data_IF_966954500319
#
_entry.id   IF_966954500319
#
_cell.length_a   1.000
_cell.length_b   1.000
_cell.length_c   1.000
_cell.angle_alpha   90.00
_cell.angle_beta   90.00
_cell.angle_gamma   90.00
#
_symmetry.space_group_name_H-M   'P 1'
#
loop_
_entity.id
_entity.type
_entity.pdbx_description
1 polymer ?
#
# COMPACT_ATOMS: atom_id res chain seq x y z
N UNK A 1 23.34 56.58 28.66
CA UNK A 1 21.58 55.28 28.69
C UNK A 1 22.19 54.34 28.04
N UNK A 2 22.95 53.34 29.00
CA UNK A 2 23.28 51.98 28.65
C UNK A 2 21.79 51.35 28.04
N UNK A 3 21.88 50.69 26.62
CA UNK A 3 20.91 49.62 26.22
C UNK A 3 20.86 47.98 27.06
N UNK A 4 19.80 47.89 27.46
CA UNK A 4 19.34 46.79 28.23
C UNK A 4 19.46 45.64 27.08
N UNK A 5 20.73 44.78 27.74
CA UNK A 5 20.79 42.87 26.46
C UNK A 5 19.89 42.75 27.00
N UNK A 6 18.26 42.36 26.16
CA UNK A 6 17.48 41.06 26.48
C UNK A 6 18.45 39.94 26.32
N UNK A 7 18.53 39.10 27.70
CA UNK A 7 18.88 37.97 27.60
C UNK A 7 17.70 37.30 27.41
N UNK A 8 17.92 36.30 26.29
CA UNK A 8 17.06 35.44 25.76
C UNK A 8 17.33 33.83 26.67
N UNK A 9 16.49 34.50 27.64
CA UNK A 9 16.00 33.22 28.81
C UNK A 9 15.91 32.10 27.42
N UNK A 10 16.96 31.54 27.21
CA UNK A 10 16.80 29.77 26.83
C UNK A 10 16.03 28.93 28.01
N UNK A 11 14.55 28.68 27.50
CA UNK A 11 13.88 28.09 28.59
C UNK A 11 14.21 26.57 28.51
N UNK A 12 14.89 25.79 29.14
CA UNK A 12 14.78 24.81 29.42
C UNK A 12 13.79 23.92 28.79
N UNK A 13 13.82 23.36 27.77
CA UNK A 13 12.15 22.55 27.04
C UNK A 13 12.27 21.45 28.18
N UNK A 14 12.05 21.28 29.17
CA UNK A 14 11.58 20.11 30.22
C UNK A 14 10.83 19.04 29.23
N UNK A 15 11.22 17.90 29.86
CA UNK A 15 10.53 16.67 29.39
C UNK A 15 8.75 17.24 29.64
N UNK A 16 7.52 17.66 29.09
CA UNK A 16 6.49 17.49 29.29
C UNK A 16 5.58 16.15 29.21
N UNK A 17 4.44 16.20 30.30
CA UNK A 17 3.93 14.59 30.23
C UNK A 17 3.56 13.95 29.07
N UNK A 18 3.11 15.30 27.96
CA UNK A 18 2.65 14.42 27.09
C UNK A 18 3.97 14.30 26.04
N UNK A 19 4.67 15.03 25.84
CA UNK A 19 6.02 14.54 25.10
C UNK A 19 6.20 13.09 26.02
N UNK A 20 6.70 13.14 26.93
CA UNK A 20 6.94 11.74 27.71
C UNK A 20 6.12 10.66 27.12
N UNK A 21 4.34 10.59 26.78
CA UNK A 21 3.82 9.72 26.50
C UNK A 21 3.82 10.00 25.07
N UNK A 22 4.10 10.26 24.82
CA UNK A 22 4.21 10.44 22.73
C UNK A 22 5.16 9.79 22.69
N UNK A 23 6.53 10.21 23.35
CA UNK A 23 7.77 9.41 22.78
C UNK A 23 7.83 8.09 23.17
N UNK A 24 7.16 7.78 24.65
CA UNK A 24 6.69 6.48 25.11
C UNK A 24 6.02 5.44 23.95
N UNK A 25 5.39 6.06 23.43
CA UNK A 25 4.04 5.82 22.19
C UNK A 25 4.71 5.58 20.58
N UNK A 26 5.47 6.09 20.53
CA UNK A 26 6.54 6.03 19.17
C UNK A 26 7.74 4.65 19.13
N UNK A 27 8.16 4.97 20.91
CA UNK A 27 9.18 4.07 20.98
C UNK A 27 8.50 2.35 20.69
N UNK A 28 7.20 2.73 21.41
CA UNK A 28 6.86 0.79 21.66
C UNK A 28 6.33 0.29 20.83
N UNK A 29 6.22 1.41 19.34
CA UNK A 29 5.12 1.46 18.35
C UNK A 29 6.91 1.11 17.42
N UNK A 30 7.62 1.46 17.42
CA UNK A 30 9.15 1.06 17.08
C UNK A 30 9.50 -0.12 17.05
N UNK A 31 9.23 -0.83 18.00
CA UNK A 31 9.62 -2.06 19.11
C UNK A 31 9.09 -2.60 18.30
N UNK A 32 7.48 -3.14 18.40
CA UNK A 32 6.29 -3.74 17.07
C UNK A 32 6.82 -3.75 16.28
N UNK A 33 6.92 -2.81 15.32
CA UNK A 33 7.16 -2.60 14.21
C UNK A 33 8.49 -3.57 13.53
N UNK A 34 9.21 -2.82 14.65
CA UNK A 34 10.44 -3.74 14.83
C UNK A 34 10.74 -5.33 14.63
N UNK A 35 9.63 -5.60 15.34
CA UNK A 35 9.73 -7.33 15.19
C UNK A 35 8.87 -7.47 14.83
N UNK A 36 7.75 -7.22 13.89
CA UNK A 36 7.74 -7.46 12.66
C UNK A 36 8.60 -7.69 11.76
N UNK A 37 9.31 -6.67 11.60
CA UNK A 37 10.36 -6.29 10.33
C UNK A 37 11.33 -7.55 10.37
N UNK A 38 11.71 -8.04 11.58
CA UNK A 38 12.59 -9.19 11.90
C UNK A 38 11.75 -10.35 11.49
N UNK A 39 10.72 -10.40 12.07
CA UNK A 39 10.04 -11.60 11.76
C UNK A 39 9.83 -11.76 10.20
N UNK A 40 9.21 -11.35 9.67
CA UNK A 40 8.59 -10.92 8.03
C UNK A 40 10.48 -10.99 7.53
N UNK A 41 11.90 -11.07 7.93
CA UNK A 41 12.75 -10.73 7.36
C UNK A 41 12.97 -12.14 7.40
N UNK A 42 13.21 -12.73 8.58
CA UNK A 42 13.10 -14.07 8.67
C UNK A 42 12.54 -15.18 8.21
N UNK A 43 11.12 -14.90 7.90
CA UNK A 43 10.78 -15.53 6.99
C UNK A 43 10.67 -15.55 5.39
N UNK A 44 11.12 -14.10 5.17
CA UNK A 44 11.69 -14.98 3.39
C UNK A 44 12.82 -15.02 3.63
N UNK A 45 13.99 -15.23 4.96
CA UNK A 45 15.22 -15.60 4.46
C UNK A 45 15.35 -16.84 4.79
N UNK A 46 14.50 -17.81 5.24
CA UNK A 46 14.38 -19.23 6.01
C UNK A 46 13.66 -19.97 4.70
N UNK A 47 15.23 -21.06 4.16
CA UNK A 47 14.59 -21.58 2.87
C UNK A 47 13.32 -22.40 3.18
N UNK A 48 12.43 -22.71 2.61
CA UNK A 48 11.31 -23.14 2.56
C UNK A 48 10.84 -24.46 0.82
N UNK A 49 10.62 -25.41 1.29
CA UNK A 49 10.07 -26.47 -0.06
C UNK A 49 8.42 -25.93 0.16
N UNK A 50 7.91 -24.93 -0.82
CA UNK A 50 7.10 -24.55 -0.92
C UNK A 50 6.22 -25.53 -1.91
N UNK A 51 4.51 -26.27 -1.34
CA UNK A 51 4.09 -27.26 -2.67
C UNK A 51 4.06 -25.38 -3.84
N UNK A 52 4.22 -25.96 -4.95
CA UNK A 52 3.79 -25.06 -5.91
C UNK A 52 2.26 -25.13 -6.74
N UNK A 53 1.72 -23.77 -5.95
CA UNK A 53 0.42 -23.17 -5.92
C UNK A 53 0.35 -22.18 -6.67
N UNK A 54 1.18 -21.29 -7.46
CA UNK A 54 1.31 -20.22 -7.96
C UNK A 54 1.89 -20.36 -9.09
N UNK A 55 2.23 -21.56 -9.61
CA UNK A 55 2.60 -21.98 -10.82
C UNK A 55 1.85 -21.77 -11.92
N UNK A 56 0.76 -21.62 -11.59
CA UNK A 56 -0.20 -21.47 -12.84
C UNK A 56 -0.05 -20.18 -13.75
N UNK A 57 0.54 -19.39 -13.13
CA UNK A 57 0.66 -17.77 -13.86
C UNK A 57 1.47 -18.02 -14.83
N UNK A 58 0.93 -17.83 -16.12
CA UNK A 58 1.39 -18.06 -17.29
C UNK A 58 1.77 -19.40 -18.07
N UNK A 59 1.08 -20.43 -17.39
CA UNK A 59 1.13 -21.76 -18.21
C UNK A 59 0.62 -21.36 -19.64
N UNK A 60 1.27 -21.41 -20.52
CA UNK A 60 0.90 -21.86 -22.06
C UNK A 60 0.47 -23.23 -22.22
N UNK A 61 -0.61 -23.49 -23.25
CA UNK A 61 -1.16 -24.21 -23.41
C UNK A 61 0.43 -25.66 -23.76
N UNK A 62 1.44 -25.12 -23.90
CA UNK A 62 2.75 -26.11 -24.45
C UNK A 62 3.16 -26.54 -22.56
N UNK A 63 2.85 -26.47 -21.81
CA UNK A 63 3.29 -26.21 -20.81
C UNK A 63 4.77 -25.61 -20.09
N UNK A 64 4.81 -24.61 -21.31
CA UNK A 64 5.99 -23.63 -20.27
C UNK A 64 4.96 -22.43 -19.77
N UNK A 65 6.34 -22.00 -18.47
CA UNK A 65 6.01 -21.11 -17.40
C UNK A 65 7.03 -19.74 -17.83
N UNK A 66 6.89 -18.90 -18.35
CA UNK A 66 7.68 -17.97 -18.80
C UNK A 66 8.29 -17.17 -17.75
N UNK A 67 8.00 -16.95 -16.19
CA UNK A 67 8.65 -16.70 -15.42
C UNK A 67 8.15 -17.94 -14.41
N UNK A 68 8.68 -19.01 -14.09
CA UNK A 68 8.65 -19.68 -13.08
C UNK A 68 9.17 -19.70 -11.72
N UNK A 69 10.58 -18.36 -12.50
CA UNK A 69 11.00 -17.67 -10.81
C UNK A 69 10.35 -17.00 -10.44
N UNK A 70 8.90 -16.15 -11.25
CA UNK A 70 8.32 -15.40 -10.19
C UNK A 70 7.48 -16.09 -9.51
N UNK A 71 6.98 -17.38 -10.13
CA UNK A 71 6.10 -18.44 -9.52
C UNK A 71 6.58 -19.11 -7.84
N UNK A 72 7.76 -19.33 -8.25
CA UNK A 72 8.60 -19.91 -7.06
C UNK A 72 8.91 -18.77 -5.70
N UNK A 73 9.14 -17.94 -6.22
CA UNK A 73 9.45 -16.27 -4.98
C UNK A 73 7.81 -16.53 -4.68
N UNK A 74 6.62 -16.62 -5.54
CA UNK A 74 5.52 -16.08 -4.88
C UNK A 74 4.74 -17.50 -3.87
N UNK A 75 5.13 -18.46 -4.18
CA UNK A 75 5.48 -19.60 -3.59
C UNK A 75 5.89 -19.49 -2.09
N UNK A 76 7.32 -18.99 -2.30
CA UNK A 76 8.21 -18.87 -0.98
C UNK A 76 7.78 -17.80 -0.19
N UNK A 77 6.89 -16.93 -0.73
CA UNK A 77 6.13 -15.59 -0.09
C UNK A 77 4.83 -15.85 0.42
N UNK A 78 4.14 -17.10 0.54
CA UNK A 78 2.73 -17.29 0.89
C UNK A 78 3.24 -18.43 2.68
N UNK A 79 2.02 -17.77 3.11
CA UNK A 79 1.89 -18.29 4.54
C UNK A 79 2.53 -17.73 5.60
N UNK A 80 3.30 -16.08 4.82
CA UNK A 80 3.74 -15.53 6.18
C UNK A 80 2.86 -15.37 7.31
N UNK A 81 1.28 -14.89 6.90
CA UNK A 81 0.78 -14.71 8.07
C UNK A 81 0.75 -16.28 9.11
N UNK A 82 0.81 -17.38 9.15
CA UNK A 82 0.95 -18.40 10.01
C UNK A 82 2.52 -18.58 10.66
N UNK A 83 3.27 -17.80 9.80
CA UNK A 83 4.62 -17.80 10.47
C UNK A 83 4.75 -17.33 11.65
N UNK A 84 4.87 -18.05 12.95
CA UNK A 84 5.33 -17.27 14.27
C UNK A 84 4.10 -16.42 14.45
N UNK A 85 2.95 -16.48 14.72
CA UNK A 85 1.82 -15.38 14.82
C UNK A 85 1.89 -14.23 14.05
N UNK A 86 2.98 -14.34 12.82
CA UNK A 86 3.19 -12.87 12.20
C UNK A 86 2.08 -11.90 11.76
N UNK A 87 0.72 -12.86 11.75
CA UNK A 87 -0.73 -12.42 11.15
C UNK A 87 -1.46 -11.31 12.42
N UNK A 88 -1.18 -12.15 13.51
CA UNK A 88 -1.55 -11.82 14.84
C UNK A 88 -1.39 -10.27 15.31
N UNK A 89 -0.04 -10.67 15.07
CA UNK A 89 1.14 -9.46 15.56
C UNK A 89 0.48 -7.95 15.01
N UNK A 90 0.83 -8.56 13.71
CA UNK A 90 0.47 -7.61 12.63
C UNK A 90 -1.18 -6.94 13.27
N UNK A 91 -2.16 -7.31 13.21
CA UNK A 91 -3.40 -6.92 13.48
C UNK A 91 -3.57 -6.18 15.08
N UNK A 92 -2.70 -6.31 15.59
CA UNK A 92 -2.81 -5.68 17.12
C UNK A 92 -1.90 -4.54 17.12
N UNK A 93 -1.00 -4.73 16.32
CA UNK A 93 0.01 -3.71 16.29
C UNK A 93 -0.82 -2.27 15.62
N UNK A 94 -0.97 -2.56 14.23
CA UNK A 94 -1.61 -2.15 13.37
C UNK A 94 -3.05 -1.10 13.91
N UNK A 95 -3.28 -2.13 14.90
CA UNK A 95 -5.14 -1.99 16.19
C UNK A 95 -4.44 -0.45 16.97
N UNK A 96 -3.50 -0.37 17.27
CA UNK A 96 -2.69 0.83 18.18
C UNK A 96 -2.28 1.93 17.01
N UNK A 97 -2.56 1.82 16.08
CA UNK A 97 -2.80 2.85 14.97
C UNK A 97 -3.93 4.14 15.45
N UNK A 98 -5.31 3.75 15.58
CA UNK A 98 -6.11 4.30 15.88
C UNK A 98 -5.87 5.35 17.41
N UNK A 99 -5.09 4.74 18.13
CA UNK A 99 -3.87 6.01 19.01
C UNK A 99 -3.87 7.38 18.05
N UNK A 100 -2.92 7.07 16.68
CA UNK A 100 -2.66 8.55 16.29
C UNK A 100 -4.02 9.30 16.02
N UNK A 101 -5.17 8.72 15.76
CA UNK A 101 -6.08 10.02 15.11
C UNK A 101 -6.75 10.17 16.79
N UNK A 102 -7.06 10.07 17.77
CA UNK A 102 -6.94 10.77 19.02
C UNK A 102 -5.97 11.29 19.50
N UNK A 103 -4.32 11.31 19.17
CA UNK A 103 -3.51 12.71 19.32
C UNK A 103 -3.88 13.88 18.30
N UNK A 104 -4.05 13.66 17.36
CA UNK A 104 -4.22 14.47 16.28
C UNK A 104 -5.96 15.50 16.50
N UNK A 105 -6.58 14.28 17.30
CA UNK A 105 -7.73 14.93 17.60
C UNK A 105 -7.90 16.00 18.73
N UNK A 106 -7.16 15.41 19.76
CA UNK A 106 -7.03 15.78 20.61
C UNK A 106 -6.12 17.11 21.06
N UNK A 107 -5.10 17.47 19.61
CA UNK A 107 -4.31 18.21 19.50
C UNK A 107 -3.09 18.01 20.52
N UNK A 108 -2.82 16.69 20.71
CA UNK A 108 -1.09 16.86 21.44
C UNK A 108 -0.68 16.82 20.08
N UNK A 109 -0.88 16.41 18.63
CA UNK A 109 0.26 16.30 17.55
C UNK A 109 -0.48 17.34 16.66
N UNK A 110 -0.12 18.27 15.95
CA UNK A 110 -0.21 19.28 14.97
C UNK A 110 -0.13 18.44 13.33
N UNK A 111 -1.50 18.27 13.79
CA UNK A 111 -2.19 17.19 12.13
C UNK A 111 -3.44 17.55 12.01
N UNK A 112 -4.16 17.36 10.74
CA UNK A 112 -5.36 17.21 10.22
C UNK A 112 -5.70 16.03 10.75
N UNK A 113 -6.65 15.79 11.26
CA UNK A 113 -7.26 14.71 12.25
C UNK A 113 -7.92 13.49 10.75
N UNK A 114 -8.75 14.56 9.60
CA UNK A 114 -9.23 14.07 8.22
C UNK A 114 -7.99 13.23 7.83
N UNK A 115 -6.96 13.72 7.68
CA UNK A 115 -6.26 12.96 7.34
C UNK A 115 -5.48 11.95 7.81
N UNK A 116 -5.29 12.00 9.21
CA UNK A 116 -4.88 10.57 9.92
C UNK A 116 -5.48 9.41 9.77
N UNK A 117 -7.17 9.78 10.29
CA UNK A 117 -7.86 8.67 10.26
C UNK A 117 -8.00 8.46 9.04
N UNK A 118 -8.23 8.47 7.71
CA UNK A 118 -8.03 8.17 6.50
C UNK A 118 -7.13 7.28 5.89
N UNK A 119 -5.28 7.72 6.16
CA UNK A 119 -4.22 6.90 6.13
C UNK A 119 -4.69 5.60 7.44
N UNK A 120 -5.02 5.75 8.56
CA UNK A 120 -5.43 4.81 9.61
C UNK A 120 -6.57 3.73 9.58
N UNK A 121 -7.49 4.34 8.99
CA UNK A 121 -8.83 3.94 8.40
C UNK A 121 -8.03 2.77 7.17
N UNK A 122 -7.03 2.96 6.24
CA UNK A 122 -7.25 2.29 5.45
C UNK A 122 -6.15 1.35 5.42
N UNK A 123 -5.51 1.34 6.46
CA UNK A 123 -4.18 0.22 6.92
C UNK A 123 -5.38 -0.91 7.90
N UNK A 124 -6.27 -0.28 8.59
CA UNK A 124 -7.38 -0.88 9.56
C UNK A 124 -7.89 -1.79 8.41
N UNK A 125 -8.69 -1.20 7.14
CA UNK A 125 -9.53 -1.83 6.68
C UNK A 125 -8.24 -2.85 5.65
N UNK A 126 -7.31 -2.91 5.71
CA UNK A 126 -6.42 -4.18 4.83
C UNK A 126 -6.26 -5.21 5.85
N UNK A 127 -6.15 -4.76 7.04
CA UNK A 127 -5.92 -5.81 8.19
C UNK A 127 -7.05 -6.79 8.91
N UNK A 128 -8.03 -5.56 8.69
CA UNK A 128 -9.34 -6.24 9.37
C UNK A 128 -10.24 -6.82 8.38
N UNK A 129 -10.38 -5.40 7.61
CA UNK A 129 -11.82 -5.50 6.51
C UNK A 129 -11.49 -6.59 5.49
N UNK A 130 -9.89 -7.03 5.24
CA UNK A 130 -9.58 -7.77 3.88
C UNK A 130 -8.68 -9.05 4.61
N UNK A 131 -7.64 -8.87 5.48
CA UNK A 131 -7.12 -10.08 6.02
C UNK A 131 -7.91 -10.99 6.73
N UNK A 132 -8.88 -10.31 7.80
CA UNK A 132 -9.30 -11.25 8.78
C UNK A 132 -10.51 -11.66 8.68
N UNK A 133 -11.29 -10.80 7.77
CA UNK A 133 -12.34 -11.62 7.07
C UNK A 133 -12.52 -12.33 6.05
N UNK A 134 -11.27 -12.91 5.79
CA UNK A 134 -11.35 -13.78 4.42
C UNK A 134 -9.76 -14.49 4.91
N UNK A 135 -9.95 -15.38 5.14
CA UNK A 135 -8.84 -16.42 5.70
C UNK A 135 -8.16 -16.90 4.43
N UNK A 136 -8.61 -16.98 3.54
CA UNK A 136 -7.63 -17.45 2.13
C UNK A 136 -6.60 -16.46 1.95
N UNK A 137 -6.71 -15.17 2.92
CA UNK A 137 -5.53 -14.12 2.30
C UNK A 137 -4.39 -14.53 2.88
N UNK A 138 -4.53 -15.65 3.97
CA UNK A 138 -3.19 -16.00 4.86
C UNK A 138 -2.10 -16.32 4.23
N UNK A 139 -2.68 -17.38 3.40
CA UNK A 139 -1.48 -17.80 2.34
C UNK A 139 -1.83 -17.33 1.03
N UNK A 140 -1.74 -16.18 1.10
CA UNK A 140 -1.57 -15.09 0.17
C UNK A 140 0.25 -14.63 0.21
N UNK A 141 0.69 -14.65 -1.20
CA UNK A 141 2.28 -13.99 -1.09
C UNK A 141 2.12 -12.13 -0.79
N UNK A 142 0.83 -11.99 -1.30
CA UNK A 142 1.06 -10.48 -1.11
C UNK A 142 0.80 -9.92 0.38
N UNK A 143 0.59 -10.91 0.97
CA UNK A 143 0.75 -10.80 2.52
C UNK A 143 2.43 -10.26 2.69
N UNK A 144 3.35 -10.98 2.66
CA UNK A 144 4.49 -11.02 2.91
C UNK A 144 5.02 -9.70 2.61
N UNK A 145 4.41 -9.45 0.97
CA UNK A 145 5.32 -8.51 0.42
C UNK A 145 5.05 -6.82 0.95
N UNK A 146 3.48 -6.88 1.84
CA UNK A 146 2.66 -5.86 2.31
C UNK A 146 3.28 -5.24 3.59
N UNK A 147 3.60 -6.63 3.93
CA UNK A 147 4.20 -6.78 5.52
C UNK A 147 5.52 -6.20 5.71
N UNK A 148 6.41 -6.72 4.53
CA UNK A 148 7.75 -6.25 4.07
C UNK A 148 7.70 -4.57 4.17
N UNK A 149 7.18 -4.10 3.43
CA UNK A 149 6.85 -2.81 2.97
C UNK A 149 6.51 -1.62 4.02
N UNK A 150 5.19 -2.15 5.11
CA UNK A 150 4.99 -1.50 6.24
C UNK A 150 6.04 -1.66 7.05
N UNK A 151 6.50 -2.63 7.66
CA UNK A 151 7.28 -2.98 8.69
C UNK A 151 8.60 -1.88 8.27
N UNK A 152 9.22 -2.29 7.21
CA UNK A 152 10.57 -1.43 6.73
C UNK A 152 9.86 0.51 7.00
N UNK A 153 8.86 0.91 6.47
CA UNK A 153 8.57 2.22 6.51
C UNK A 153 8.08 2.26 8.35
N UNK A 154 7.35 1.80 8.97
CA UNK A 154 7.18 2.08 9.85
C UNK A 154 8.56 2.35 11.02
N UNK A 155 9.39 1.25 11.00
CA UNK A 155 10.85 1.18 11.75
C UNK A 155 11.25 2.55 11.32
N UNK A 156 11.10 3.21 10.35
CA UNK A 156 11.63 4.66 10.14
C UNK A 156 10.59 5.54 10.69
N UNK A 157 9.26 5.36 10.46
CA UNK A 157 8.54 6.73 10.84
C UNK A 157 8.48 6.88 12.26
N UNK A 158 8.42 5.91 12.88
CA UNK A 158 8.08 6.19 14.37
C UNK A 158 9.50 6.44 15.13
N UNK A 159 11.10 6.51 14.48
CA UNK A 159 12.01 7.29 15.55
C UNK A 159 12.16 8.36 15.21
N UNK A 160 11.52 8.91 13.54
CA UNK A 160 11.38 10.36 13.22
C UNK A 160 10.54 11.14 13.88
N UNK A 161 9.38 10.57 14.28
CA UNK A 161 8.47 10.93 15.21
C UNK A 161 9.17 11.51 16.52
N UNK A 162 9.36 10.17 17.28
CA UNK A 162 10.01 10.72 18.55
C UNK A 162 11.07 11.53 18.61
N UNK A 163 12.11 11.42 17.43
CA UNK A 163 12.82 12.59 17.62
C UNK A 163 12.55 13.69 17.07
N UNK A 164 11.75 14.17 16.10
CA UNK A 164 10.69 15.50 16.34
C UNK A 164 10.16 16.22 17.33
N UNK A 165 9.77 15.64 18.31
CA UNK A 165 9.34 15.95 19.78
C UNK A 165 9.93 16.93 20.61
N UNK A 166 11.39 16.62 20.45
CA UNK A 166 12.50 17.24 21.10
C UNK A 166 13.68 17.98 19.81
N UNK A 167 12.77 18.46 18.76
CA UNK A 167 13.29 19.01 17.55
C UNK A 167 14.42 18.94 17.46
N UNK A 168 14.81 17.47 17.22
CA UNK A 168 16.45 17.08 16.66
C UNK A 168 16.02 16.46 15.40
N UNK A 169 17.07 16.70 14.53
CA UNK A 169 16.84 16.22 12.79
C UNK A 169 17.83 15.39 12.67
N UNK A 170 17.96 13.84 12.33
CA UNK A 170 18.86 13.14 12.29
C UNK A 170 18.86 13.28 10.42
N UNK A 171 20.09 13.38 9.86
CA UNK A 171 20.02 13.88 8.19
C UNK A 171 19.70 12.15 7.80
N UNK A 172 20.09 11.11 8.26
CA UNK A 172 20.14 9.79 7.78
C UNK A 172 18.48 9.56 7.52
N UNK A 173 17.68 9.49 8.86
CA UNK A 173 16.58 9.25 8.72
C UNK A 173 15.44 9.83 8.25
N UNK A 174 15.83 11.38 8.31
CA UNK A 174 15.11 11.67 6.56
C UNK A 174 15.66 11.48 5.30
N UNK A 175 16.85 10.93 5.01
CA UNK A 175 16.94 10.30 3.75
C UNK A 175 16.66 9.34 3.44
N UNK A 176 16.73 8.61 4.68
CA UNK A 176 15.77 7.17 4.06
C UNK A 176 14.12 7.49 4.18
N UNK A 177 13.54 8.12 5.18
CA UNK A 177 11.75 8.54 4.72
C UNK A 177 12.15 9.07 3.67
N UNK A 178 12.37 9.98 3.27
CA UNK A 178 12.34 10.36 1.32
C UNK A 178 13.25 9.70 0.29
N UNK A 179 13.74 8.71 0.55
CA UNK A 179 13.73 7.49 -0.53
C UNK A 179 13.45 6.54 -0.82
N UNK A 180 13.49 6.03 0.80
CA UNK A 180 12.56 4.73 0.56
C UNK A 180 11.33 3.99 0.56
N UNK A 181 10.20 5.40 0.15
CA UNK A 181 9.20 5.65 -0.38
C UNK A 181 8.85 5.25 -1.65
N UNK A 182 9.86 5.70 -2.52
CA UNK A 182 10.17 5.49 -4.04
C UNK A 182 9.52 4.20 -4.69
N UNK A 183 10.14 3.19 -3.84
CA UNK A 183 9.96 1.46 -3.49
C UNK A 183 8.97 0.64 -3.15
N UNK A 184 8.36 1.50 -1.32
CA UNK A 184 8.12 0.84 -0.65
C UNK A 184 6.18 0.76 -0.73
N UNK A 185 6.21 2.08 -0.93
CA UNK A 185 5.20 2.69 -1.44
C UNK A 185 4.15 2.16 -2.16
N UNK A 186 4.59 1.93 -3.99
CA UNK A 186 4.10 1.50 -4.56
C UNK A 186 3.95 -0.55 -4.32
N UNK A 187 4.77 -1.05 -3.54
CA UNK A 187 5.21 -2.28 -3.12
C UNK A 187 4.34 -2.66 -1.90
N UNK A 188 3.86 -1.73 -1.01
CA UNK A 188 3.15 -1.81 -0.21
C UNK A 188 1.38 -1.61 -0.89
N UNK A 189 1.64 -0.46 -1.49
CA UNK A 189 -0.10 -0.27 -1.47
C UNK A 189 -0.67 -1.20 -2.98
N UNK A 190 0.42 -1.54 -3.70
CA UNK A 190 -0.26 -2.55 -4.63
C UNK A 190 -0.26 -4.19 -4.00
N UNK A 191 0.52 -4.26 -2.99
CA UNK A 191 0.45 -5.51 -2.52
C UNK A 191 -1.19 -5.56 -1.84
N UNK A 192 -1.67 -4.65 -1.24
CA UNK A 192 -2.71 -4.78 -0.11
C UNK A 192 -3.81 -4.69 -1.40
N UNK A 193 -4.13 -3.40 -2.43
CA UNK A 193 -4.94 -3.07 -3.45
C UNK A 193 -5.16 -4.84 -4.47
N UNK A 194 -4.08 -5.63 -4.74
CA UNK A 194 -4.08 -6.65 -5.16
C UNK A 194 -4.74 -8.08 -4.27
N UNK A 195 -4.01 -7.98 -2.91
CA UNK A 195 -4.69 -8.58 -1.85
C UNK A 195 -6.49 -8.62 -1.41
N UNK A 196 -6.89 -7.17 -1.52
CA UNK A 196 -7.98 -7.08 -1.86
C UNK A 196 -8.50 -7.71 -2.76
N UNK A 197 -7.92 -7.41 -3.86
CA UNK A 197 -9.02 -7.71 -5.25
C UNK A 197 -8.74 -9.39 -5.32
N UNK A 198 -7.59 -9.95 -4.60
CA UNK A 198 -7.56 -11.70 -4.54
C UNK A 198 -8.83 -12.19 -3.88
N UNK A 199 -10.10 -11.86 -3.08
CA UNK A 199 -11.31 -11.67 -2.66
C UNK A 199 -12.19 -11.45 -2.73
N UNK A 200 -12.25 -10.68 -4.31
CA UNK A 200 -13.04 -10.75 -4.79
C UNK A 200 -13.75 -11.86 -5.76
N UNK A 201 -15.34 -12.03 -6.09
CA UNK A 201 -15.18 -13.25 -7.66
C UNK A 201 -14.70 -12.73 -8.68
N UNK A 202 -14.85 -13.67 -9.40
CA UNK A 202 -14.01 -13.30 -10.95
C UNK A 202 -15.06 -12.17 -11.42
N UNK A 203 -14.33 -11.35 -12.44
CA UNK A 203 -14.88 -10.45 -12.62
C UNK A 203 -15.84 -10.34 -14.19
N UNK A 204 -15.62 -11.74 -14.55
CA UNK A 204 -16.93 -12.17 -15.57
C UNK A 204 -18.25 -12.79 -14.91
N UNK A 205 -18.25 -12.52 -13.58
CA UNK A 205 -19.13 -12.86 -12.36
C UNK A 205 -20.25 -11.86 -11.98
N UNK A 206 -20.06 -10.55 -12.36
CA UNK A 206 -20.26 -9.57 -11.65
C UNK A 206 -21.37 -9.46 -12.38
N UNK A 207 -22.49 -9.16 -11.48
CA UNK A 207 -24.06 -8.70 -11.97
C UNK A 207 -24.29 -7.48 -12.85
N UNK A 208 -25.01 -8.06 -13.74
CA UNK A 208 -25.22 -7.11 -14.84
C UNK A 208 -23.38 -6.97 -15.56
N UNK A 209 -23.15 -7.65 -15.83
CA UNK A 209 -21.68 -7.31 -16.59
C UNK A 209 -21.75 -8.10 -18.16
N UNK A 210 -23.04 -9.22 -18.15
CA UNK A 210 -23.87 -10.04 -18.98
C UNK A 210 -24.65 -8.73 -20.19
N UNK A 211 -25.46 -8.05 -19.58
CA UNK A 211 -26.38 -7.06 -19.62
C UNK A 211 -25.84 -6.07 -20.64
N UNK A 212 -24.71 -5.54 -19.98
CA UNK A 212 -23.47 -4.71 -20.95
C UNK A 212 -22.45 -5.45 -21.75
N UNK A 213 -21.91 -6.83 -22.05
CA UNK A 213 -21.56 -7.23 -23.02
C UNK A 213 -22.93 -7.99 -24.05
N UNK A 214 -23.86 -8.46 -23.94
CA UNK A 214 -25.29 -8.40 -24.47
C UNK A 214 -25.33 -6.77 -25.20
N UNK A 215 -25.56 -6.38 -24.36
CA UNK A 215 -26.25 -4.74 -25.71
C UNK A 215 -25.23 -4.45 -26.24
N UNK A 216 -23.60 -4.66 -26.18
CA UNK A 216 -22.67 -3.93 -26.82
C UNK A 216 -22.54 -5.18 -28.24
N UNK A 217 -22.74 -6.47 -27.74
CA UNK A 217 -22.71 -7.06 -29.01
C UNK A 217 -24.46 -7.04 -29.73
N UNK A 218 -25.34 -6.47 -29.23
CA UNK A 218 -26.32 -6.60 -29.87
C UNK A 218 -26.13 -4.88 -31.06
N UNK A 219 -25.49 -3.89 -30.36
CA UNK A 219 -25.69 -2.83 -30.79
C UNK A 219 -24.16 -3.15 -31.95
N UNK A 220 -23.15 -4.26 -31.78
CA UNK A 220 -22.31 -4.45 -33.37
C UNK A 220 -22.51 -5.25 -34.43
N UNK A 221 -23.91 -6.28 -33.71
CA UNK A 221 -25.08 -6.87 -34.64
C UNK A 221 -25.54 -5.71 -35.85
N UNK A 222 -25.93 -4.52 -35.01
CA UNK A 222 -26.89 -3.32 -35.32
C UNK A 222 -26.24 -2.42 -36.38
N UNK A 223 -24.96 -2.77 -36.29
CA UNK A 223 -24.14 -1.92 -37.16
C UNK A 223 -24.40 -2.86 -38.51
N UNK A 224 -24.29 -1.42 -39.86
CA UNK A 224 -24.64 -1.75 -41.33
C UNK A 224 -23.05 -2.82 -41.49
N UNK A 225 -23.65 -3.88 -42.49
CA UNK A 225 -22.70 -4.91 -42.94
C UNK A 225 -20.99 -4.15 -43.80
N UNK A 226 -21.07 -3.24 -43.98
CA UNK A 226 -19.55 -2.23 -44.34
C UNK A 226 -18.81 -2.19 -43.50
N UNK A 227 -19.56 -1.73 -42.31
CA UNK A 227 -18.83 -1.36 -41.47
C UNK A 227 -18.12 -2.41 -40.49
N UNK A 228 -19.42 -3.80 -40.44
CA UNK A 228 -18.87 -4.92 -39.96
C UNK A 228 -17.55 -5.66 -40.50
N UNK A 229 -17.53 -4.93 -41.89
CA UNK A 229 -16.26 -6.01 -43.18
C UNK A 229 -15.10 -4.96 -42.74
N UNK A 230 -15.46 -3.80 -42.61
CA UNK A 230 -13.97 -3.08 -42.39
C UNK A 230 -13.42 -3.57 -40.96
N UNK A 231 -13.97 -3.89 -39.79
CA UNK A 231 -13.74 -3.97 -38.45
C UNK A 231 -13.42 -6.02 -38.47
N UNK A 232 -13.71 -6.23 -39.45
CA UNK A 232 -13.33 -8.14 -39.51
C UNK A 232 -11.77 -8.31 -40.39
N UNK A 233 -11.68 -7.54 -41.40
CA UNK A 233 -10.48 -7.09 -41.77
C UNK A 233 -9.36 -6.89 -41.10
N UNK A 234 -9.14 -6.45 -39.77
CA UNK A 234 -8.32 -5.66 -38.64
C UNK A 234 -8.18 -7.20 -37.54
N UNK A 235 -6.95 -7.76 -37.50
CA UNK A 235 -6.56 -8.16 -36.31
C UNK A 235 -7.63 -8.25 -34.72
N UNK A 236 -6.94 -7.08 -34.49
CA UNK A 236 -7.88 -6.52 -33.33
C UNK A 236 -9.76 -6.59 -33.26
N UNK A 237 -10.14 -6.39 -34.40
CA UNK A 237 -11.88 -6.33 -34.61
C UNK A 237 -11.99 -7.76 -34.20
N UNK A 238 -11.76 -8.43 -35.45
CA UNK A 238 -11.82 -9.89 -35.11
C UNK A 238 -11.76 -10.68 -33.82
N UNK A 239 -10.46 -9.99 -32.88
CA UNK A 239 -10.34 -10.46 -31.47
C UNK A 239 -11.13 -9.54 -30.52
N UNK A 240 -11.42 -8.69 -30.99
CA UNK A 240 -12.81 -7.74 -30.36
C UNK A 240 -14.23 -8.82 -31.00
N UNK A 241 -14.92 -8.97 -31.61
CA UNK A 241 -15.90 -9.18 -32.42
C UNK A 241 -15.96 -10.67 -31.60
N UNK A 242 -14.69 -11.89 -31.63
CA UNK A 242 -14.47 -13.05 -30.77
C UNK A 242 -14.96 -12.74 -29.60
N UNK A 243 -14.05 -11.88 -28.78
CA UNK A 243 -14.43 -12.03 -27.14
C UNK A 243 -15.64 -11.44 -26.75
N UNK A 244 -16.26 -10.74 -27.67
CA UNK A 244 -17.78 -10.00 -27.49
C UNK A 244 -18.72 -11.59 -27.70
N UNK A 245 -18.45 -12.29 -28.55
CA UNK A 245 -19.32 -13.53 -28.49
C UNK A 245 -19.10 -14.66 -27.82
N UNK A 246 -17.41 -14.81 -27.31
CA UNK A 246 -17.54 -15.74 -25.84
C UNK A 246 -17.94 -14.99 -24.83
N UNK A 247 -17.90 -13.51 -24.65
CA UNK A 247 -18.58 -13.15 -23.03
C UNK A 247 -19.89 -13.56 -23.32
N UNK A 248 -20.70 -13.70 -24.32
CA UNK A 248 -22.21 -14.11 -24.67
C UNK A 248 -22.20 -15.30 -24.22
N UNK A 249 -21.55 -16.18 -25.01
CA UNK A 249 -21.85 -17.44 -24.65
C UNK A 249 -21.30 -18.14 -22.90
N UNK A 250 -20.33 -17.29 -22.89
CA UNK A 250 -19.71 -17.33 -21.08
C UNK A 250 -21.20 -17.21 -20.02
N UNK A 251 -22.28 -16.52 -20.15
CA UNK A 251 -23.66 -16.41 -19.76
C UNK A 251 -23.80 -17.46 -18.75
N UNK A 252 -23.25 -18.73 -18.85
CA UNK A 252 -23.38 -19.61 -18.04
C UNK A 252 -23.04 -19.81 -16.62
N UNK A 253 -22.26 -18.64 -16.16
CA UNK A 253 -22.10 -19.05 -14.76
C UNK A 253 -23.13 -18.27 -13.38
N UNK A 254 -23.99 -19.67 -13.82
CA UNK A 254 -25.46 -19.89 -12.74
C UNK A 254 -24.81 -20.48 -11.14
N UNK A 255 -24.41 -19.66 -10.30
CA UNK A 255 -24.37 -19.66 -8.81
C UNK A 255 -23.50 -19.11 -8.42
N UNK A 256 -22.77 -18.06 -8.35
CA UNK A 256 -21.68 -16.84 -8.34
C UNK A 256 -22.10 -15.80 -7.60
N UNK A 257 -22.79 -15.62 -6.35
CA UNK A 257 -23.59 -14.40 -5.69
C UNK A 257 -23.05 -13.46 -5.07
N UNK A 258 -22.73 -12.50 -5.74
CA UNK A 258 -21.93 -11.12 -4.66
C UNK A 258 -22.64 -10.45 -3.56
N UNK A 259 -21.64 -10.64 -2.55
CA UNK A 259 -21.91 -9.80 -1.17
C UNK A 259 -21.60 -8.17 -1.13
N UNK A 260 -22.59 -7.91 -0.56
CA UNK A 260 -22.34 -5.93 -0.37
C UNK A 260 -20.89 -5.86 -0.45
N UNK A 261 -19.80 -6.63 0.66
CA UNK A 261 -18.42 -6.19 0.93
C UNK A 261 -17.73 -6.53 0.02
N UNK A 262 -17.96 -7.47 -0.91
CA UNK A 262 -17.01 -7.83 -1.94
C UNK A 262 -17.32 -6.52 -3.13
N UNK A 263 -18.88 -6.00 -3.43
CA UNK A 263 -18.17 -4.86 -3.76
C UNK A 263 -17.92 -3.58 -3.65
N UNK A 264 -17.82 -3.22 -2.16
CA UNK A 264 -17.20 -2.81 -1.50
C UNK A 264 -15.74 -2.33 -1.63
N UNK A 265 -14.70 -3.84 -1.99
CA UNK A 265 -13.74 -4.12 -1.79
C UNK A 265 -13.25 -3.80 -3.37
N UNK A 266 -13.98 -4.18 -4.23
CA UNK A 266 -13.85 -3.84 -6.02
C UNK A 266 -14.32 -2.22 -6.28
N UNK A 267 -15.05 -1.34 -5.54
CA UNK A 267 -15.27 -0.32 -5.58
C UNK A 267 -13.88 0.76 -5.29
N UNK A 268 -13.34 0.30 -3.92
CA UNK A 268 -12.45 0.70 -3.03
C UNK A 268 -10.93 0.34 -3.92
N UNK A 269 -10.84 -0.62 -4.44
CA UNK A 269 -9.65 -1.08 -5.30
C UNK A 269 -9.84 0.05 -7.10
N UNK A 270 -10.87 0.27 -7.44
CA UNK A 270 -11.00 1.49 -8.14
C UNK A 270 -10.46 2.45 -8.17
N UNK A 271 -10.97 3.41 -7.06
CA UNK A 271 -10.87 4.35 -6.28
C UNK A 271 -9.22 4.52 -5.89
N UNK A 272 -8.92 3.68 -5.36
CA UNK A 272 -7.66 3.55 -4.74
C UNK A 272 -6.63 4.17 -6.07
N UNK A 273 -6.30 3.94 -7.06
CA UNK A 273 -5.42 4.22 -7.96
C UNK A 273 -5.12 5.94 -8.10
N UNK A 274 -6.59 5.81 -8.68
CA UNK A 274 -6.34 8.01 -8.29
C UNK A 274 -5.41 8.42 -7.68
N UNK A 275 -5.57 8.25 -6.15
CA UNK A 275 -5.66 8.59 -4.62
C UNK A 275 -4.47 8.10 -4.68
N UNK A 276 -3.65 7.01 -5.07
CA UNK A 276 -2.37 6.50 -5.18
C UNK A 276 -1.43 7.28 -5.69
N UNK A 277 -1.96 8.06 -7.14
CA UNK A 277 -1.16 9.05 -7.98
C UNK A 277 -0.97 9.77 -7.15
N UNK A 278 -2.11 11.07 -6.71
CA UNK A 278 -1.97 11.70 -5.93
C UNK A 278 -0.86 11.77 -4.42
N UNK A 279 -1.22 11.17 -4.01
CA UNK A 279 -0.41 10.91 -2.96
C UNK A 279 0.87 10.57 -3.20
N UNK A 280 1.53 9.35 -4.25
CA UNK A 280 2.89 9.43 -4.66
C UNK A 280 3.36 10.87 -5.40
N UNK A 281 2.41 11.87 -5.91
CA UNK A 281 3.70 13.18 -6.38
C UNK A 281 3.31 13.80 -5.14
N UNK A 282 2.50 14.10 -4.08
CA UNK A 282 2.35 14.76 -3.06
C UNK A 282 4.12 14.36 -2.71
N UNK A 283 4.43 13.56 -2.44
CA UNK A 283 5.38 13.04 -1.54
C UNK A 283 6.65 13.14 -2.70
N UNK A 284 6.90 13.39 -3.89
CA UNK A 284 7.63 13.58 -4.86
C UNK A 284 7.99 14.84 -4.54
N UNK A 285 6.98 15.65 -4.45
CA UNK A 285 6.71 17.31 -4.11
C UNK A 285 7.68 17.25 -2.69
N UNK A 286 7.54 16.86 -1.34
CA UNK A 286 8.33 16.72 -0.35
C UNK A 286 9.50 16.50 -0.45
N UNK A 287 9.88 15.37 -1.38
CA UNK A 287 11.40 14.99 -1.55
C UNK A 287 11.86 16.25 -1.86
N UNK A 288 11.39 16.80 -3.38
CA UNK A 288 12.47 17.70 -4.15
C UNK A 288 12.40 19.02 -2.50
N UNK A 289 11.82 19.46 -2.31
CA UNK A 289 11.77 20.63 -1.43
C UNK A 289 12.90 20.27 -0.13
N UNK A 290 12.35 18.92 0.40
CA UNK A 290 13.97 18.58 1.91
C UNK A 290 15.23 18.62 0.77
N UNK A 291 15.70 18.46 -0.26
CA UNK A 291 16.33 18.09 -0.81
C UNK A 291 17.39 19.59 -1.37
N UNK A 292 16.37 20.45 -1.49
CA UNK A 292 16.33 22.02 -2.06
C UNK A 292 16.88 22.77 -0.92
N UNK A 293 15.89 22.84 0.42
CA UNK A 293 16.71 23.34 1.84
C UNK A 293 17.69 22.52 2.27
N UNK A 294 18.45 21.60 2.09
CA UNK A 294 19.98 21.17 2.48
C UNK A 294 20.45 21.66 1.29
N UNK A 295 20.58 21.59 0.04
CA UNK A 295 21.57 21.74 -0.87
C UNK A 295 21.95 24.07 -0.36
N UNK A 296 20.21 24.51 -0.16
CA UNK A 296 20.69 26.10 0.46
C UNK A 296 21.61 25.73 1.51
N UNK A 297 21.14 25.11 2.70
CA UNK A 297 22.08 25.27 3.87
C UNK A 297 23.45 24.66 3.85
N UNK A 298 23.74 24.08 2.99
CA UNK A 298 25.26 24.32 2.64
C UNK A 298 25.69 25.34 2.01
N UNK A 299 25.12 25.46 0.57
CA UNK A 299 26.24 26.79 0.40
C UNK A 299 25.87 28.02 1.24
N UNK A 300 25.14 27.87 2.37
CA UNK A 300 25.06 29.39 3.22
C UNK A 300 26.13 28.94 4.19
N UNK A 301 26.45 27.63 4.61
CA UNK A 301 27.51 27.22 5.27
C UNK A 301 28.73 27.33 4.88
N UNK A 302 29.17 26.75 3.37
CA UNK A 302 30.25 27.25 2.48
C UNK A 302 30.53 28.56 2.75
N UNK A 303 29.63 30.19 2.33
CA UNK A 303 29.79 31.20 2.25
C UNK A 303 30.27 31.68 3.71
N UNK A 304 29.66 31.44 4.42
CA UNK A 304 30.19 31.45 5.69
C UNK A 304 31.52 31.46 6.66
N UNK A 305 32.05 30.72 6.19
CA UNK A 305 33.42 29.85 5.93
C UNK A 305 34.66 30.74 5.13
N UNK A 306 34.09 31.07 4.26
CA UNK A 306 35.15 32.17 2.94
C UNK A 306 34.62 33.44 3.54
N UNK A 307 34.38 33.92 4.50
CA UNK A 307 33.79 35.29 4.70
C UNK A 307 35.50 35.51 6.75
#
# INVERSE_FOLDING_TARGET
MPSEKKHHKAGKKGLTPVKAYLFLYNAVSFVLWGRLLVLTVWFILTPRSAPAHWTVFGQSARGDVPWAWVAALADHLSGAYDFHGLGEATKWTQSLAVLEIFHAAFGLVRSPVGTVASQVFSRLWAVWGVVEMVPSTHAHPLFATMLLAWSVTETIRYPFYALALFDIEVYALNWLRYNTFLVLYPLGASSEAFLALSTVPPLSSLPYIHYFFAALHAICLSLPAPVLKQITHTKAGRHFLYSLARAKAAQKTHGITWSPIQFVRLVLFVIWWPALYVLYTYMLKQRRKFFAKNKQAKRVGQANKAN
#
